data_IF_298204184326
#
_entry.id   IF_298204184326
#
_cell.length_a   1.000
_cell.length_b   1.000
_cell.length_c   1.000
_cell.angle_alpha   90.00
_cell.angle_beta   90.00
_cell.angle_gamma   90.00
#
_symmetry.space_group_name_H-M   'P 1'
#
loop_
_entity.id
_entity.type
_entity.pdbx_description
1 polymer ?
#
# COMPACT_ATOMS: atom_id res chain seq x y z
N UNK A 1 5.21 8.43 -12.52
CA UNK A 1 5.17 8.16 -11.31
C UNK A 1 5.53 6.88 -11.18
N UNK A 2 6.42 6.45 -10.92
CA UNK A 2 6.87 4.90 -10.60
C UNK A 2 6.75 3.91 -10.12
N UNK A 3 5.90 2.91 -10.46
CA UNK A 3 5.48 1.35 -9.79
C UNK A 3 6.22 0.78 -9.50
N UNK A 4 7.21 0.97 -9.37
CA UNK A 4 8.27 -0.01 -8.99
C UNK A 4 8.40 -1.11 -7.77
N UNK A 5 8.05 -0.47 -7.12
CA UNK A 5 8.15 -0.86 -5.28
C UNK A 5 7.18 -2.36 -5.02
N UNK A 6 5.97 -2.14 -6.29
CA UNK A 6 5.35 -3.72 -6.15
C UNK A 6 6.54 -4.77 -6.95
N UNK A 7 7.75 -4.53 -7.46
CA UNK A 7 8.69 -5.20 -7.60
C UNK A 7 9.61 -6.08 -6.80
N UNK A 8 9.33 -5.18 -5.24
CA UNK A 8 10.70 -5.50 -4.37
C UNK A 8 10.20 -7.15 -3.61
N UNK A 9 8.57 -7.51 -3.80
CA UNK A 9 8.75 -8.35 -3.12
C UNK A 9 8.63 -10.07 -4.32
N UNK A 10 8.63 -9.45 -5.55
CA UNK A 10 8.77 -10.24 -6.54
C UNK A 10 9.65 -11.77 -6.24
N UNK A 11 10.94 -11.56 -5.91
CA UNK A 11 12.11 -12.86 -5.84
C UNK A 11 11.54 -13.75 -4.90
N UNK A 12 10.94 -13.10 -3.86
CA UNK A 12 10.27 -13.96 -2.86
C UNK A 12 9.05 -15.01 -3.39
N UNK A 13 8.09 -13.99 -3.68
CA UNK A 13 6.94 -14.79 -4.95
C UNK A 13 7.53 -15.81 -5.51
N UNK A 14 8.03 -15.48 -6.35
CA UNK A 14 8.73 -16.21 -7.51
C UNK A 14 9.42 -17.53 -6.94
N UNK A 15 10.11 -17.43 -6.16
CA UNK A 15 10.95 -18.48 -5.40
C UNK A 15 9.94 -19.56 -5.08
N UNK A 16 8.98 -18.80 -4.42
CA UNK A 16 7.98 -19.24 -3.47
C UNK A 16 6.93 -20.26 -4.62
N UNK A 17 6.62 -19.79 -5.34
CA UNK A 17 5.71 -20.11 -6.91
C UNK A 17 7.10 -21.40 -7.10
N UNK A 18 8.11 -21.37 -7.43
CA UNK A 18 8.94 -22.29 -8.17
C UNK A 18 9.45 -23.35 -7.38
N UNK A 19 9.50 -23.11 -5.76
CA UNK A 19 9.98 -24.50 -5.07
C UNK A 19 9.23 -25.10 -3.77
N UNK A 20 7.95 -24.10 -3.86
CA UNK A 20 7.18 -24.50 -2.47
C UNK A 20 7.71 -23.37 -1.44
N UNK A 21 8.55 -22.76 -1.47
CA UNK A 21 9.23 -22.52 -0.44
C UNK A 21 10.07 -20.95 -1.08
N UNK A 22 10.58 -20.39 -0.01
CA UNK A 22 11.75 -19.14 -0.05
C UNK A 22 12.52 -18.68 0.86
N UNK A 23 13.22 -18.25 1.07
CA UNK A 23 13.87 -17.53 2.13
C UNK A 23 13.60 -16.50 2.50
N UNK A 24 13.04 -15.79 3.14
CA UNK A 24 13.19 -14.22 3.58
C UNK A 24 14.88 -14.08 3.84
N UNK A 25 15.25 -13.42 2.62
CA UNK A 25 16.67 -12.55 2.42
C UNK A 25 16.93 -11.39 2.79
N UNK A 26 15.73 -10.64 3.14
CA UNK A 26 15.60 -9.15 3.59
C UNK A 26 14.19 -8.82 4.04
N UNK A 27 14.05 -8.52 4.90
CA UNK A 27 12.53 -7.71 5.73
C UNK A 27 11.96 -6.57 4.31
N UNK A 28 11.14 -6.49 3.83
CA UNK A 28 10.86 -5.68 2.85
C UNK A 28 9.08 -5.07 3.24
N UNK A 29 9.20 -3.75 3.20
CA UNK A 29 7.64 -3.01 3.03
C UNK A 29 7.53 -2.24 1.78
N UNK A 30 6.59 -2.27 1.15
CA UNK A 30 6.12 -1.67 -0.02
C UNK A 30 4.62 -1.03 0.69
N UNK A 31 4.82 0.13 -0.14
CA UNK A 31 3.03 0.66 0.30
C UNK A 31 2.36 1.41 -0.81
N UNK A 32 1.47 1.30 -1.35
CA UNK A 32 0.94 2.44 -1.93
C UNK A 32 -1.16 2.94 -2.00
N UNK A 33 -1.05 4.04 -2.49
CA UNK A 33 -2.30 4.47 -2.52
C UNK A 33 -2.18 5.48 -3.46
N UNK A 34 -3.98 6.31 -3.61
CA UNK A 34 -3.63 7.34 -3.79
C UNK A 34 -2.81 8.62 -3.42
N UNK A 35 -2.89 9.86 -4.34
CA UNK A 35 -2.06 11.19 -2.94
C UNK A 35 -2.98 12.33 -2.98
N UNK A 36 -4.47 11.52 -3.46
CA UNK A 36 -6.03 12.61 -3.19
C UNK A 36 -6.88 11.41 -3.08
N UNK A 37 -7.44 11.72 -2.23
CA UNK A 37 -8.77 11.43 -1.91
C UNK A 37 -9.62 11.03 -2.92
N UNK A 38 -10.48 9.64 -2.83
CA UNK A 38 -11.48 9.47 -4.39
C UNK A 38 -12.07 10.37 -4.33
N UNK A 39 -13.27 11.16 -3.87
CA UNK A 39 -13.89 12.12 -3.96
C UNK A 39 -13.14 13.82 -4.05
N UNK A 40 -12.50 13.68 -3.84
CA UNK A 40 -11.83 15.46 -3.59
C UNK A 40 -11.65 16.21 -5.06
N UNK A 41 -12.55 15.50 -6.41
CA UNK A 41 -12.20 15.73 -7.93
C UNK A 41 -13.28 15.15 -8.34
N UNK A 42 -13.55 15.41 -9.66
CA UNK A 42 -14.17 14.81 -10.94
C UNK A 42 -13.15 13.51 -11.12
N UNK A 43 -13.96 12.54 -11.71
CA UNK A 43 -13.33 11.02 -11.98
C UNK A 43 -12.58 11.26 -13.42
N UNK A 44 -13.15 12.18 -14.21
CA UNK A 44 -12.33 12.07 -15.28
C UNK A 44 -13.17 11.31 -16.13
N UNK A 45 -14.13 10.49 -16.51
CA UNK A 45 -14.77 9.53 -16.54
C UNK A 45 -14.17 8.38 -16.59
N UNK A 46 -12.96 8.25 -15.73
CA UNK A 46 -12.80 6.41 -15.41
C UNK A 46 -13.95 6.27 -14.51
N UNK A 47 -14.43 4.85 -15.13
CA UNK A 47 -15.08 3.85 -14.40
C UNK A 47 -14.23 2.85 -13.78
N UNK A 48 -15.04 2.30 -12.97
CA UNK A 48 -14.36 0.40 -12.16
C UNK A 48 -14.96 -0.84 -13.13
N UNK A 49 -14.61 -1.45 -14.26
CA UNK A 49 -14.62 -2.18 -14.96
C UNK A 49 -14.83 -1.69 -16.17
N UNK A 50 -15.39 -2.05 -17.20
CA UNK A 50 -15.54 -1.74 -18.40
C UNK A 50 -16.76 -2.27 -19.29
N UNK A 51 -18.04 -2.04 -19.79
CA UNK A 51 -18.80 -2.40 -20.93
C UNK A 51 -18.10 -3.26 -21.85
N UNK A 52 -17.24 -2.65 -22.44
CA UNK A 52 -16.64 -3.04 -23.63
C UNK A 52 -16.31 -4.24 -23.58
N UNK A 53 -15.98 -5.09 -22.68
CA UNK A 53 -15.27 -6.35 -21.94
C UNK A 53 -16.38 -7.16 -21.18
N UNK A 54 -17.77 -6.51 -21.13
CA UNK A 54 -19.13 -7.24 -21.46
C UNK A 54 -19.59 -7.28 -19.71
N UNK A 55 -18.67 -5.97 -18.90
CA UNK A 55 -18.60 -6.36 -17.17
C UNK A 55 -19.66 -5.40 -17.10
N UNK A 56 -20.14 -5.17 -15.89
CA UNK A 56 -20.70 -4.08 -15.26
C UNK A 56 -19.51 -3.08 -14.48
N UNK A 57 -20.07 -1.82 -15.00
CA UNK A 57 -19.29 -0.45 -14.82
C UNK A 57 -19.78 -0.01 -12.90
N UNK A 58 -18.84 0.06 -12.32
CA UNK A 58 -19.22 1.03 -11.36
C UNK A 58 -18.19 1.52 -10.96
N UNK A 59 -18.81 3.13 -10.04
CA UNK A 59 -18.22 4.00 -9.71
C UNK A 59 -16.54 3.52 -9.05
N UNK A 60 -15.70 4.16 -9.58
CA UNK A 60 -14.57 4.40 -8.76
C UNK A 60 -14.26 4.61 -7.73
N UNK A 61 -15.47 5.08 -6.71
CA UNK A 61 -15.49 5.44 -5.74
C UNK A 61 -15.77 4.18 -4.83
N UNK A 62 -16.53 3.44 -5.61
CA UNK A 62 -17.10 1.95 -4.99
C UNK A 62 -16.31 0.64 -4.55
N UNK A 63 -15.26 0.81 -5.45
CA UNK A 63 -14.10 -0.08 -5.79
C UNK A 63 -12.33 0.13 -5.47
N UNK A 64 -12.37 1.70 -5.69
CA UNK A 64 -10.99 1.93 -5.07
C UNK A 64 -10.94 2.72 -3.89
N UNK A 65 -11.17 2.11 -2.37
CA UNK A 65 -10.62 2.71 -1.33
C UNK A 65 -10.02 4.01 -0.74
N UNK A 66 -10.27 4.83 0.16
CA UNK A 66 -9.03 5.78 0.73
C UNK A 66 -8.49 5.14 1.66
N UNK A 67 -7.28 4.21 1.27
CA UNK A 67 -6.58 3.72 2.75
C UNK A 67 -5.37 3.78 1.90
N UNK A 68 -3.96 3.71 2.90
CA UNK A 68 -2.98 3.14 2.70
C UNK A 68 -2.67 1.80 2.65
N UNK A 69 -2.41 0.86 1.45
CA UNK A 69 -1.85 -0.24 1.03
C UNK A 69 -0.86 -0.63 1.55
N UNK A 70 -0.62 -1.71 2.00
CA UNK A 70 1.07 -1.99 2.58
C UNK A 70 0.87 -3.91 2.41
N UNK A 71 2.40 -4.21 1.94
CA UNK A 71 2.59 -5.63 2.18
C UNK A 71 3.67 -5.68 3.20
N UNK A 72 4.19 -6.76 3.50
CA UNK A 72 5.46 -6.70 4.50
C UNK A 72 6.07 -8.27 4.20
N UNK A 73 7.57 -8.08 3.32
CA UNK A 73 7.70 -9.46 3.98
C UNK A 73 8.71 -9.61 4.98
N UNK A 74 8.00 -10.17 5.91
CA UNK A 74 8.96 -10.46 7.54
C UNK A 74 9.12 -11.68 7.89
N UNK A 75 10.46 -11.95 8.46
CA UNK A 75 10.99 -13.06 9.12
C UNK A 75 10.05 -13.56 10.05
N UNK A 76 9.42 -12.64 11.30
CA UNK A 76 8.22 -12.65 12.36
C UNK A 76 7.71 -11.17 12.21
N UNK A 77 6.49 -11.85 13.17
CA UNK A 77 5.67 -10.36 13.16
C UNK A 77 6.33 -8.85 13.45
N UNK A 78 5.30 -7.85 13.07
CA UNK A 78 5.74 -6.52 13.07
C UNK A 78 4.36 -6.00 13.05
N UNK A 79 4.51 -4.81 13.96
CA UNK A 79 3.46 -3.81 13.98
C UNK A 79 2.92 -3.04 13.24
N UNK A 80 2.71 -2.69 12.43
CA UNK A 80 2.33 -1.51 11.30
C UNK A 80 1.87 -0.68 11.74
N UNK A 81 2.43 1.03 11.95
CA UNK A 81 2.06 2.31 12.50
C UNK A 81 1.70 3.49 10.99
N UNK A 82 1.02 4.05 10.20
CA UNK A 82 0.59 4.76 9.53
C UNK A 82 0.46 6.26 10.12
N UNK A 83 1.39 7.19 9.74
CA UNK A 83 1.07 8.74 9.87
C UNK A 83 0.92 9.15 8.76
N UNK A 84 -0.22 10.20 8.79
CA UNK A 84 -0.68 10.61 7.54
C UNK A 84 -0.83 12.04 8.36
N UNK A 85 0.15 13.18 7.52
CA UNK A 85 0.58 14.90 8.24
C UNK A 85 0.62 14.46 9.81
N UNK A 86 0.11 14.31 10.40
CA UNK A 86 -0.43 14.94 12.11
C UNK A 86 -0.95 13.60 12.58
N UNK A 87 -1.93 12.90 11.78
CA UNK A 87 -2.60 12.09 12.14
C UNK A 87 -2.49 10.32 12.19
N UNK A 88 -2.03 10.03 13.37
CA UNK A 88 -1.71 8.30 13.38
C UNK A 88 -3.03 7.57 12.54
N UNK A 89 -2.87 6.59 12.09
CA UNK A 89 -3.77 5.57 11.57
C UNK A 89 -3.68 4.52 12.07
N UNK A 90 -4.50 3.57 12.56
CA UNK A 90 -4.69 2.88 13.08
C UNK A 90 -4.36 1.52 11.73
N UNK A 91 -3.16 0.97 11.23
CA UNK A 91 -2.34 0.09 10.96
C UNK A 91 -3.29 -1.28 11.52
N UNK A 92 -3.77 -1.86 10.56
CA UNK A 92 -4.26 -3.39 10.79
C UNK A 92 -3.62 -4.70 9.78
N UNK A 93 -3.02 -5.72 9.69
CA UNK A 93 -2.84 -6.46 9.01
C UNK A 93 -4.31 -7.57 8.70
N UNK A 94 -4.33 -7.95 7.46
CA UNK A 94 -5.59 -8.78 6.72
C UNK A 94 -5.55 -10.03 6.69
N UNK A 95 -3.99 -10.25 5.96
CA UNK A 95 -3.48 -11.80 5.40
C UNK A 95 -2.57 -11.45 6.27
N UNK A 96 -1.79 -12.74 6.86
CA UNK A 96 -0.68 -13.30 7.52
C UNK A 96 -0.11 -14.49 7.50
N UNK A 97 1.12 -14.47 7.14
CA UNK A 97 1.75 -16.24 6.62
C UNK A 97 1.00 -16.81 7.93
N UNK A 98 0.72 -18.03 7.83
CA UNK A 98 0.22 -19.06 8.64
C UNK A 98 1.60 -19.90 9.20
N UNK A 99 2.72 -19.71 8.53
CA UNK A 99 3.95 -19.77 9.18
C UNK A 99 4.60 -18.52 10.70
N UNK A 100 4.11 -17.62 10.05
CA UNK A 100 4.58 -15.89 10.76
C UNK A 100 5.80 -15.24 10.14
N UNK A 101 6.26 -16.44 9.35
CA UNK A 101 7.12 -15.85 8.10
C UNK A 101 6.77 -15.50 6.79
N UNK A 102 7.00 -14.68 6.35
CA UNK A 102 6.40 -14.12 4.35
C UNK A 102 5.68 -13.06 4.21
N UNK A 103 4.82 -13.36 3.61
CA UNK A 103 4.31 -11.62 3.22
C UNK A 103 3.03 -11.50 3.94
N UNK A 104 2.75 -10.26 4.98
CA UNK A 104 1.49 -10.01 5.45
C UNK A 104 1.44 -9.29 4.44
N UNK A 105 -0.09 -8.86 4.16
CA UNK A 105 -1.10 -7.47 3.78
C UNK A 105 -1.84 -7.00 4.67
N UNK A 106 -1.74 -5.82 4.87
CA UNK A 106 -2.53 -4.81 5.65
C UNK A 106 -2.93 -3.21 4.86
N UNK A 107 -3.24 -2.77 5.64
CA UNK A 107 -3.83 -1.01 5.33
C UNK A 107 -4.19 -0.39 6.70
N UNK A 108 -4.50 1.00 6.08
CA UNK A 108 -4.75 1.90 7.34
C UNK A 108 -6.04 2.71 6.06
N UNK A 109 -7.03 3.36 6.61
CA UNK A 109 -7.72 4.14 6.33
C UNK A 109 -7.14 5.41 6.09
N UNK A 110 -7.64 6.27 5.20
CA UNK A 110 -7.03 7.83 5.37
C UNK A 110 -8.13 8.83 6.90
N UNK A 111 -9.57 8.40 6.92
CA UNK A 111 -10.42 8.98 7.99
C UNK A 111 -10.17 10.64 7.59
N UNK A 112 -10.01 10.72 6.42
CA UNK A 112 -10.17 12.42 5.62
C UNK A 112 -8.64 13.06 6.23
N UNK A 113 -7.46 12.65 6.91
CA UNK A 113 -6.60 12.72 7.05
C UNK A 113 -5.93 13.46 5.79
N UNK A 114 -4.66 14.74 5.49
CA UNK A 114 -3.93 14.67 4.34
C UNK A 114 -2.72 14.99 5.01
N UNK A 115 -1.46 15.07 4.24
CA UNK A 115 -0.93 15.50 4.26
C UNK A 115 0.66 14.15 3.85
N UNK A 116 2.08 14.34 4.51
CA UNK A 116 2.82 13.20 4.33
C UNK A 116 2.46 12.34 4.75
N UNK A 117 2.85 10.80 4.16
CA UNK A 117 2.63 9.70 4.45
C UNK A 117 3.86 8.78 5.23
N UNK A 118 3.76 8.47 5.93
CA UNK A 118 4.66 7.36 7.00
C UNK A 118 4.54 6.06 7.11
N UNK A 119 4.99 5.32 6.56
CA UNK A 119 4.62 3.56 7.35
C UNK A 119 5.48 3.46 7.77
N UNK A 120 5.61 2.80 9.26
CA UNK A 120 6.66 2.30 9.95
C UNK A 120 6.12 0.62 11.02
N UNK A 121 6.69 0.17 10.42
CA UNK A 121 6.70 -1.43 10.93
C UNK A 121 7.88 -1.65 12.48
N UNK A 122 7.10 -1.90 13.60
CA UNK A 122 7.57 -1.99 14.76
C UNK A 122 8.01 -3.36 15.01
N UNK A 123 8.53 -3.88 15.74
CA UNK A 123 9.32 -4.81 16.76
C UNK A 123 9.91 -4.84 17.84
N UNK A 124 9.29 -5.14 18.95
CA UNK A 124 9.24 -5.06 20.58
C UNK A 124 10.24 -3.58 20.76
N UNK A 125 9.10 -2.40 20.08
CA UNK A 125 9.42 -1.29 20.74
C UNK A 125 9.91 -0.94 19.72
N UNK A 126 11.34 -1.60 18.73
CA UNK A 126 12.27 -0.89 17.99
C UNK A 126 11.63 -0.91 16.69
N UNK A 127 11.64 0.20 16.04
CA UNK A 127 11.69 0.29 14.59
C UNK A 127 12.69 -0.55 13.43
N UNK A 128 11.66 -1.41 12.89
CA UNK A 128 12.72 -2.35 12.18
C UNK A 128 12.40 -1.80 10.21
N UNK A 129 11.40 -0.93 10.20
CA UNK A 129 11.95 -0.56 8.65
C UNK A 129 10.78 0.99 8.89
N UNK A 130 11.17 1.69 8.10
CA UNK A 130 10.32 2.91 8.13
C UNK A 130 10.21 3.68 6.41
N UNK A 131 9.40 3.85 5.52
CA UNK A 131 8.62 4.17 4.31
C UNK A 131 8.00 5.61 4.69
N UNK A 132 8.92 6.82 4.19
CA UNK A 132 8.56 7.79 3.70
C UNK A 132 7.80 7.88 2.44
N UNK A 133 6.21 8.18 2.35
CA UNK A 133 5.63 8.09 1.12
C UNK A 133 5.71 9.78 0.63
N UNK A 134 4.69 10.26 -0.50
CA UNK A 134 4.28 11.74 -0.89
C UNK A 134 3.11 11.70 -0.33
N UNK A 135 2.84 12.61 -0.07
CA UNK A 135 1.90 13.69 1.13
C UNK A 135 0.36 13.37 -0.07
N UNK A 136 -0.41 13.50 0.92
CA UNK A 136 -1.70 13.63 0.09
C UNK A 136 -2.32 14.79 0.13
N UNK A 137 -2.97 15.17 -0.83
CA UNK A 137 -3.45 16.32 -0.87
C UNK A 137 -5.50 16.31 -1.30
N UNK A 138 -5.93 17.53 -1.08
CA UNK A 138 -7.38 17.59 -1.49
C UNK A 138 -7.11 18.15 -3.09
N UNK A 139 -6.52 18.12 -3.71
CA UNK A 139 -6.22 19.02 -4.92
C UNK A 139 -5.54 17.71 -5.92
N UNK A 140 -6.12 18.17 -6.91
CA UNK A 140 -5.99 17.48 -8.66
C UNK A 140 -5.75 18.39 -9.47
N UNK A 141 -5.04 18.03 -10.79
CA UNK A 141 -4.65 18.95 -11.68
C UNK A 141 -5.73 18.95 -12.79
N UNK A 142 -6.22 19.95 -13.17
CA UNK A 142 -7.34 20.65 -13.29
C UNK A 142 -8.42 19.49 -13.04
N UNK A 143 -8.72 19.71 -11.86
CA UNK A 143 -9.65 19.30 -10.95
C UNK A 143 -10.32 17.79 -11.79
N UNK A 144 -9.23 16.61 -11.70
CA UNK A 144 -9.70 15.20 -12.91
C UNK A 144 -8.59 14.47 -11.17
N UNK A 145 -9.42 13.40 -11.12
CA UNK A 145 -8.26 12.50 -10.30
C UNK A 145 -7.51 12.16 -10.74
N UNK A 146 -6.15 11.65 -10.49
CA UNK A 146 -5.54 10.78 -10.64
C UNK A 146 -6.05 9.38 -10.01
N UNK A 147 -6.33 8.56 -10.78
CA UNK A 147 -6.41 7.00 -10.06
C UNK A 147 -5.02 6.32 -9.75
N UNK A 148 -4.20 6.66 -10.67
CA UNK A 148 -2.65 5.75 -10.46
C UNK A 148 -2.64 5.69 -8.90
N UNK A 149 -2.29 4.67 -8.71
CA UNK A 149 -1.64 4.61 -6.92
C UNK A 149 0.21 5.59 -7.23
N UNK A 150 0.09 5.90 -6.22
CA UNK A 150 1.96 5.98 -5.56
C UNK A 150 2.52 4.92 -4.86
N UNK A 151 3.50 4.24 -5.32
CA UNK A 151 4.30 3.16 -4.50
C UNK A 151 5.37 3.13 -4.13
N UNK A 152 6.01 2.78 -3.47
CA UNK A 152 7.69 2.83 -2.50
C UNK A 152 7.18 1.88 -2.25
N UNK A 153 8.74 1.37 -1.98
CA UNK A 153 9.58 0.31 -1.20
C UNK A 153 10.54 0.69 -0.17
N UNK A 154 10.58 -0.11 0.79
CA UNK A 154 12.03 0.18 1.32
C UNK A 154 12.57 -1.63 2.02
N UNK A 155 13.67 -1.72 2.47
CA UNK A 155 14.10 -2.55 2.75
C UNK A 155 15.54 -2.38 3.96
N UNK A 156 15.51 -3.83 4.87
CA UNK A 156 16.43 -4.14 5.71
C UNK A 156 17.52 -3.93 5.29
N UNK A 157 18.92 -3.99 5.69
CA UNK A 157 20.05 -4.27 5.09
C UNK A 157 20.64 -5.16 4.82
N UNK A 158 20.77 -5.96 3.65
CA UNK A 158 21.47 -7.38 3.03
C UNK A 158 22.44 -8.06 4.24
#
# INVERSE_FOLDING_TARGET
MPHDGWRTLLPFIIGTYKRGHAEVKQESLVAWYRTTPGSACGTGGTSANTQSHAQIEFSPLEVVADRIFYSALLTEYATPEVIIGSTTQKGTWRNLPASGRGIYHGSAPFNGAKGDVEVTLWREGNRILTLKGKGISGSCYNGVQNWNAWVGSTQSPS
#
